data_IF_405323911954
#
_entry.id   IF_405323911954
#
_cell.length_a   1.000
_cell.length_b   1.000
_cell.length_c   1.000
_cell.angle_alpha   90.00
_cell.angle_beta   90.00
_cell.angle_gamma   90.00
#
_symmetry.space_group_name_H-M   'P 1'
#
loop_
_entity.id
_entity.type
_entity.pdbx_description
1 polymer ?
#
# COMPACT_ATOMS: atom_id res chain seq x y z
N UNK A 1 -22.70 -25.37 -50.81
CA UNK A 1 -22.00 -24.55 -51.67
C UNK A 1 -20.87 -24.39 -50.62
N UNK A 2 -19.64 -25.05 -51.37
CA UNK A 2 -18.53 -24.77 -50.58
C UNK A 2 -17.68 -23.20 -51.06
N UNK A 3 -17.49 -22.11 -49.87
CA UNK A 3 -16.36 -21.43 -50.32
C UNK A 3 -15.30 -21.69 -49.48
N UNK A 4 -14.31 -22.01 -50.45
CA UNK A 4 -12.90 -21.72 -49.95
C UNK A 4 -12.21 -20.45 -50.25
N UNK A 5 -11.49 -19.58 -49.38
CA UNK A 5 -10.37 -18.50 -49.68
C UNK A 5 -9.29 -18.51 -48.35
N UNK A 6 -8.22 -19.03 -48.83
CA UNK A 6 -6.83 -18.51 -49.21
C UNK A 6 -6.14 -17.72 -48.34
N UNK A 7 -5.21 -18.25 -48.35
CA UNK A 7 -3.63 -18.31 -47.38
C UNK A 7 -3.65 -16.95 -47.86
N UNK A 8 -2.70 -15.95 -47.21
CA UNK A 8 -1.38 -15.22 -47.51
C UNK A 8 -0.34 -15.15 -46.78
N UNK A 9 0.63 -15.95 -46.89
CA UNK A 9 2.02 -15.62 -46.24
C UNK A 9 3.01 -14.56 -46.83
N UNK A 10 3.71 -13.87 -46.76
CA UNK A 10 4.89 -13.20 -46.93
C UNK A 10 5.14 -11.76 -45.19
N UNK A 11 6.66 -11.62 -44.93
CA UNK A 11 7.55 -12.79 -44.95
C UNK A 11 8.69 -12.24 -43.91
N UNK A 12 10.03 -13.27 -44.39
CA UNK A 12 11.04 -13.24 -43.60
C UNK A 12 11.88 -11.70 -43.98
N UNK A 13 12.19 -10.87 -42.67
CA UNK A 13 13.68 -10.02 -43.02
C UNK A 13 14.42 -10.27 -41.91
N UNK A 14 15.59 -11.09 -42.44
CA UNK A 14 16.74 -11.52 -41.46
C UNK A 14 17.83 -10.44 -41.69
N UNK A 15 18.60 -9.70 -40.45
CA UNK A 15 19.06 -8.19 -40.91
C UNK A 15 20.46 -8.73 -40.25
N UNK A 16 21.54 -9.55 -40.64
CA UNK A 16 22.74 -9.73 -40.32
C UNK A 16 23.43 -8.52 -40.24
N UNK A 17 24.08 -7.94 -39.39
CA UNK A 17 25.78 -7.72 -38.81
C UNK A 17 26.31 -7.13 -39.92
N UNK A 18 27.36 -6.30 -39.37
CA UNK A 18 28.11 -5.46 -39.52
C UNK A 18 29.45 -5.40 -38.85
N UNK A 19 30.41 -6.00 -38.79
CA UNK A 19 31.18 -5.75 -37.61
C UNK A 19 32.24 -4.77 -37.68
N UNK A 20 33.10 -4.19 -36.65
CA UNK A 20 34.22 -3.14 -36.53
C UNK A 20 34.81 -3.66 -35.74
N UNK A 21 35.66 -4.46 -35.56
CA UNK A 21 36.68 -4.86 -34.90
C UNK A 21 38.17 -3.79 -35.13
N UNK A 22 38.52 -3.31 -33.80
CA UNK A 22 39.89 -2.94 -33.50
C UNK A 22 40.08 -2.38 -32.31
N UNK A 23 40.80 -3.06 -31.39
CA UNK A 23 41.37 -2.41 -30.35
C UNK A 23 41.20 -3.27 -28.69
N UNK A 24 41.37 -4.56 -28.84
CA UNK A 24 42.12 -4.70 -27.75
C UNK A 24 43.03 -4.24 -26.80
N UNK A 25 42.99 -3.39 -25.72
CA UNK A 25 43.88 -3.33 -24.40
C UNK A 25 43.28 -3.85 -23.17
N UNK A 26 44.09 -4.82 -22.52
CA UNK A 26 44.00 -5.40 -21.37
C UNK A 26 44.65 -5.70 -20.50
N UNK A 27 44.73 -5.62 -19.05
CA UNK A 27 43.50 -5.01 -17.90
C UNK A 27 45.10 -4.27 -17.23
N UNK A 28 44.57 -2.91 -16.72
CA UNK A 28 45.23 -2.84 -15.44
C UNK A 28 44.41 -2.69 -13.93
N UNK A 29 45.39 -3.48 -12.83
CA UNK A 29 44.51 -4.04 -11.97
C UNK A 29 44.62 -3.11 -11.50
N UNK A 30 43.23 -1.98 -11.31
CA UNK A 30 43.07 -1.00 -10.52
C UNK A 30 41.21 -1.99 -10.12
N UNK A 31 41.60 -2.44 -9.26
CA UNK A 31 39.97 -2.33 -8.11
C UNK A 31 39.25 -1.33 -8.37
N UNK A 32 38.74 -0.77 -9.57
CA UNK A 32 37.49 0.09 -8.93
C UNK A 32 36.72 -0.58 -8.51
N UNK A 33 36.22 -0.58 -6.94
CA UNK A 33 35.40 -0.63 -6.63
C UNK A 33 34.30 -0.41 -7.95
N UNK A 34 33.14 -1.16 -7.52
CA UNK A 34 31.58 -1.02 -8.05
C UNK A 34 31.16 0.38 -7.49
N UNK A 35 31.45 1.32 -8.00
CA UNK A 35 31.01 2.68 -7.72
C UNK A 35 29.81 2.30 -6.80
N UNK A 36 30.06 3.05 -5.49
CA UNK A 36 28.61 3.61 -4.83
C UNK A 36 27.64 3.87 -5.75
N UNK A 37 26.80 2.99 -6.38
CA UNK A 37 25.55 3.27 -6.00
C UNK A 37 24.83 3.84 -5.28
N UNK A 38 23.81 5.00 -5.77
CA UNK A 38 22.86 5.70 -4.34
C UNK A 38 22.57 4.56 -3.47
N UNK A 39 23.44 5.00 -2.41
CA UNK A 39 22.27 4.13 -1.10
C UNK A 39 21.18 4.38 -1.54
N UNK A 40 19.88 3.62 -2.22
CA UNK A 40 18.97 3.77 -3.11
C UNK A 40 18.01 3.70 -1.62
N UNK A 41 18.18 4.33 -0.35
CA UNK A 41 17.48 4.15 0.98
C UNK A 41 15.59 4.65 0.76
N UNK A 42 15.27 3.61 1.79
CA UNK A 42 13.99 3.47 1.61
C UNK A 42 13.21 5.17 1.09
N UNK A 43 12.07 5.59 0.51
CA UNK A 43 11.64 6.69 -0.10
C UNK A 43 10.94 6.98 1.18
N UNK A 44 11.17 8.62 2.09
CA UNK A 44 10.56 8.54 3.11
C UNK A 44 8.90 8.81 3.14
N UNK A 45 7.98 8.49 3.87
CA UNK A 45 6.99 8.21 4.02
C UNK A 45 5.83 9.35 3.99
N UNK A 46 6.48 10.95 3.86
CA UNK A 46 6.45 12.35 3.45
C UNK A 46 6.37 12.54 1.98
N UNK A 47 7.19 11.53 1.09
CA UNK A 47 6.84 11.63 0.07
C UNK A 47 6.26 10.56 -1.31
N UNK A 48 5.53 9.77 -0.28
CA UNK A 48 4.81 9.10 -0.67
C UNK A 48 3.10 9.47 -0.81
N UNK A 49 2.65 9.03 -1.89
CA UNK A 49 1.52 9.66 -2.43
C UNK A 49 0.02 8.79 -1.89
N UNK A 50 -0.35 9.43 -1.31
CA UNK A 50 -1.57 9.51 -0.53
C UNK A 50 -2.69 8.92 -1.44
N UNK A 51 -3.80 7.55 -1.26
CA UNK A 51 -4.68 7.40 -2.21
C UNK A 51 -5.87 8.39 -1.74
N UNK A 52 -6.77 8.93 -2.88
CA UNK A 52 -7.74 9.55 -2.47
C UNK A 52 -8.64 9.76 -2.76
N UNK A 53 -10.09 9.55 -2.93
CA UNK A 53 -11.39 9.62 -3.92
C UNK A 53 -11.09 10.54 -4.57
N UNK A 54 -11.80 10.72 -6.00
CA UNK A 54 -12.48 11.55 -6.18
C UNK A 54 -13.36 12.93 -5.48
N UNK A 55 -12.54 14.61 -5.97
CA UNK A 55 -12.99 14.96 -5.30
C UNK A 55 -15.06 15.01 -4.96
N UNK A 56 -15.75 14.65 -6.34
CA UNK A 56 -17.13 14.92 -6.61
C UNK A 56 -17.61 13.22 -5.43
N UNK A 57 -16.37 12.41 -4.65
CA UNK A 57 -17.05 11.21 -3.73
C UNK A 57 -17.21 12.02 -2.37
N UNK A 58 -16.65 12.62 -1.89
CA UNK A 58 -16.73 14.02 -1.08
C UNK A 58 -18.00 14.80 -1.17
N UNK A 59 -19.12 14.21 -0.38
CA UNK A 59 -20.30 14.49 -0.26
C UNK A 59 -20.07 16.16 0.85
N UNK A 60 -21.50 16.12 1.52
CA UNK A 60 -21.48 17.16 2.92
C UNK A 60 -20.27 16.62 4.15
N UNK A 61 -20.11 17.72 4.82
CA UNK A 61 -18.64 17.05 5.76
C UNK A 61 -19.37 16.61 6.49
N UNK A 62 -19.02 14.93 7.29
CA UNK A 62 -19.97 14.19 8.04
C UNK A 62 -19.36 14.39 9.38
N UNK A 63 -20.44 14.74 10.01
CA UNK A 63 -20.75 15.22 11.56
C UNK A 63 -20.72 14.11 12.45
N UNK A 64 -19.65 13.57 13.03
CA UNK A 64 -19.84 12.29 14.06
C UNK A 64 -20.32 12.87 15.06
N UNK A 65 -21.29 13.14 15.31
CA UNK A 65 -21.87 13.42 16.66
C UNK A 65 -21.58 11.91 17.76
N UNK A 66 -20.83 12.76 18.93
CA UNK A 66 -20.25 11.50 19.91
C UNK A 66 -19.10 10.93 19.66
N UNK A 67 -18.12 11.17 18.60
CA UNK A 67 -16.80 10.44 17.85
C UNK A 67 -17.37 9.12 17.41
N UNK A 68 -18.70 8.52 17.45
CA UNK A 68 -18.59 7.16 16.76
C UNK A 68 -18.29 7.30 15.39
N UNK A 69 -17.47 7.04 14.63
CA UNK A 69 -17.45 6.85 13.10
C UNK A 69 -17.45 5.24 12.79
N UNK A 70 -17.79 4.63 11.76
CA UNK A 70 -18.42 3.65 11.28
C UNK A 70 -17.21 2.98 11.14
N UNK A 71 -16.34 2.93 10.95
CA UNK A 71 -14.76 2.15 10.78
C UNK A 71 -15.05 1.09 10.73
N UNK A 72 -15.35 0.33 12.10
CA UNK A 72 -15.69 -0.87 11.97
C UNK A 72 -16.48 -2.03 10.98
N UNK A 73 -17.63 -0.90 10.74
CA UNK A 73 -18.96 -1.44 10.14
C UNK A 73 -18.95 -1.80 8.15
N UNK A 74 -18.07 -0.14 8.36
CA UNK A 74 -17.70 -0.04 6.84
C UNK A 74 -16.40 -1.46 6.17
N UNK A 75 -15.65 -1.80 7.36
CA UNK A 75 -14.67 -2.88 7.10
C UNK A 75 -15.23 -4.05 7.59
N UNK A 76 -16.58 -4.14 8.11
CA UNK A 76 -17.07 -5.93 8.29
C UNK A 76 -18.15 -5.88 6.58
N UNK A 77 -18.04 -4.54 6.30
CA UNK A 77 -18.72 -4.69 5.19
C UNK A 77 -17.69 -5.34 3.88
N UNK A 78 -16.77 -4.23 3.77
CA UNK A 78 -15.79 -4.39 2.95
C UNK A 78 -14.73 -5.66 2.89
N UNK A 79 -14.49 -6.44 4.02
CA UNK A 79 -13.51 -7.75 4.14
C UNK A 79 -13.82 -8.44 3.36
N UNK A 80 -15.83 -9.00 2.58
CA UNK A 80 -15.94 -10.30 2.08
C UNK A 80 -16.11 -10.03 0.84
N UNK A 81 -15.79 -8.48 0.51
CA UNK A 81 -15.93 -8.00 -0.86
C UNK A 81 -14.38 -8.69 -1.68
N UNK A 82 -14.99 -9.12 -3.20
CA UNK A 82 -13.27 -9.14 -3.79
C UNK A 82 -12.95 -7.81 -4.13
N UNK A 83 -11.36 -7.84 -4.00
CA UNK A 83 -10.43 -6.91 -4.54
C UNK A 83 -10.13 -5.93 -2.82
N UNK A 84 -10.81 -5.92 -1.97
CA UNK A 84 -10.70 -5.46 -0.69
C UNK A 84 -9.29 -5.16 -0.18
N UNK A 85 -8.76 -3.82 0.02
CA UNK A 85 -7.54 -3.38 -0.05
C UNK A 85 -7.13 -2.13 0.97
N UNK A 86 -7.99 -2.31 2.15
CA UNK A 86 -8.00 -1.79 3.44
C UNK A 86 -8.99 -0.12 3.63
N UNK A 87 -9.07 0.21 4.99
CA UNK A 87 -9.61 0.88 5.17
C UNK A 87 -9.02 2.19 6.55
N UNK A 88 -9.57 3.18 6.46
CA UNK A 88 -8.51 4.13 7.21
C UNK A 88 -9.65 5.45 7.22
N UNK A 89 -9.00 6.63 8.14
CA UNK A 89 -9.89 7.71 8.55
C UNK A 89 -9.05 8.58 7.58
N UNK A 90 -9.72 9.30 6.74
CA UNK A 90 -8.84 10.23 6.51
C UNK A 90 -8.99 11.69 7.11
N UNK A 91 -8.14 12.13 8.07
CA UNK A 91 -8.04 13.45 8.79
C UNK A 91 -7.83 14.45 7.85
N UNK A 92 -7.30 14.46 6.44
CA UNK A 92 -7.71 16.26 5.63
C UNK A 92 -8.98 16.10 4.59
N UNK A 93 -9.82 15.28 5.46
CA UNK A 93 -11.29 14.84 4.70
C UNK A 93 -11.95 15.03 6.38
N UNK A 94 -11.71 15.49 7.34
CA UNK A 94 -12.69 16.14 8.32
C UNK A 94 -13.18 14.14 9.04
N UNK A 95 -12.58 13.02 8.66
CA UNK A 95 -12.66 11.85 9.58
C UNK A 95 -13.48 11.28 8.76
N UNK A 96 -13.67 11.49 7.53
CA UNK A 96 -14.49 10.64 6.68
C UNK A 96 -13.71 9.27 6.81
N UNK A 97 -14.74 8.39 6.30
CA UNK A 97 -13.92 6.96 6.57
C UNK A 97 -13.60 6.46 4.92
N UNK A 98 -12.54 5.88 4.59
CA UNK A 98 -11.94 5.59 3.18
C UNK A 98 -11.58 4.41 3.19
N UNK A 99 -12.17 3.76 2.04
CA UNK A 99 -12.01 2.33 2.00
C UNK A 99 -11.53 1.86 0.21
N UNK A 100 -10.95 1.47 0.38
CA UNK A 100 -9.82 1.04 -0.96
C UNK A 100 -10.41 -0.54 -1.59
N UNK A 101 -10.38 -0.80 -3.10
CA UNK A 101 -10.50 -1.62 -3.86
C UNK A 101 -9.67 -1.34 -4.85
N UNK A 102 -9.37 -3.10 -5.32
CA UNK A 102 -8.31 -3.27 -6.36
C UNK A 102 -9.48 -3.21 -7.83
N UNK A 103 -10.52 -3.50 -7.72
CA UNK A 103 -11.63 -4.05 -9.09
C UNK A 103 -12.52 -3.24 -8.63
N UNK A 104 -13.65 -3.76 -9.43
CA UNK A 104 -14.41 -3.12 -9.68
C UNK A 104 -15.17 -1.71 -8.61
N UNK A 105 -14.26 -0.74 -8.55
CA UNK A 105 -14.10 0.36 -7.69
C UNK A 105 -15.49 1.50 -8.08
N UNK A 106 -15.98 1.35 -9.10
CA UNK A 106 -17.22 2.13 -9.35
C UNK A 106 -18.68 1.50 -9.20
N UNK A 107 -18.43 0.51 -8.99
CA UNK A 107 -19.57 -0.71 -8.81
C UNK A 107 -19.60 -0.99 -6.71
N UNK A 108 -18.39 -0.55 -6.44
CA UNK A 108 -18.35 -0.64 -4.67
C UNK A 108 -18.01 0.87 -4.27
N UNK A 109 -18.40 2.02 -5.19
CA UNK A 109 -18.78 3.08 -4.52
C UNK A 109 -20.42 3.51 -4.49
N UNK A 110 -20.86 3.03 -5.80
CA UNK A 110 -22.54 2.89 -5.86
C UNK A 110 -22.68 2.28 -4.61
N UNK A 111 -22.45 0.48 -4.18
CA UNK A 111 -23.05 0.25 -3.36
C UNK A 111 -22.90 0.93 -1.85
N UNK A 112 -21.56 0.97 -1.33
CA UNK A 112 -21.22 2.28 -0.12
C UNK A 112 -21.99 3.20 -0.24
N UNK A 113 -22.52 3.94 -1.48
CA UNK A 113 -23.66 4.99 -0.94
C UNK A 113 -24.96 4.54 -0.71
N UNK A 114 -25.46 2.97 -1.17
CA UNK A 114 -26.63 2.83 -0.54
C UNK A 114 -26.28 2.33 0.69
N UNK A 115 -25.39 1.50 1.31
CA UNK A 115 -25.19 1.20 2.63
C UNK A 115 -24.96 1.86 3.27
N UNK A 116 -24.40 3.16 2.81
CA UNK A 116 -23.82 4.42 3.71
C UNK A 116 -24.00 5.32 3.63
N UNK A 117 -25.95 5.26 3.35
CA UNK A 117 -25.99 6.79 2.71
C UNK A 117 -26.19 8.41 3.34
N UNK A 118 -26.00 8.07 4.95
CA UNK A 118 -25.75 9.47 5.37
C UNK A 118 -24.45 9.64 6.81
N UNK A 119 -23.63 8.39 5.65
CA UNK A 119 -21.94 8.49 7.16
C UNK A 119 -20.98 9.19 5.87
N UNK A 120 -20.03 9.78 6.23
CA UNK A 120 -19.04 9.78 5.08
C UNK A 120 -17.89 8.77 4.81
N UNK A 121 -18.59 8.12 3.77
CA UNK A 121 -17.66 6.89 3.59
C UNK A 121 -17.40 7.37 1.91
N UNK A 122 -15.90 7.11 1.91
CA UNK A 122 -15.25 7.26 0.52
C UNK A 122 -14.67 5.86 -0.28
N UNK A 123 -15.00 5.62 -1.59
CA UNK A 123 -13.92 4.87 -2.06
C UNK A 123 -13.24 5.06 -3.00
N UNK A 124 -11.94 4.26 -2.94
CA UNK A 124 -10.40 4.61 -3.60
C UNK A 124 -9.95 3.41 -4.60
N UNK A 125 -9.24 3.78 -5.32
CA UNK A 125 -8.51 2.65 -5.96
C UNK A 125 -7.62 2.11 -5.39
N UNK A 126 -7.05 0.78 -5.43
CA UNK A 126 -5.68 0.77 -4.79
C UNK A 126 -4.94 -0.50 -6.24
N UNK A 127 -3.59 -0.38 -5.81
CA UNK A 127 -3.04 -1.49 -6.97
C UNK A 127 -2.96 -2.59 -6.15
N UNK A 128 -2.81 -2.87 -5.28
CA UNK A 128 -2.99 -4.32 -4.43
C UNK A 128 -4.04 -4.18 -3.22
N UNK A 129 -3.90 -5.53 -3.13
CA UNK A 129 -5.04 -6.09 -2.04
C UNK A 129 -4.13 -5.98 -0.69
N UNK A 130 -5.35 -5.71 0.20
CA UNK A 130 -4.41 -6.41 2.03
C UNK A 130 -3.93 -7.45 2.04
N UNK A 131 -4.70 -8.51 1.25
CA UNK A 131 -4.10 -9.97 1.67
C UNK A 131 -2.74 -10.12 0.91
N UNK A 132 -2.59 -9.06 -0.37
CA UNK A 132 -1.49 -9.51 -1.16
C UNK A 132 -0.04 -8.70 -0.05
N UNK A 133 -0.61 -7.28 0.41
CA UNK A 133 0.35 -6.46 0.86
C UNK A 133 0.47 -7.38 2.85
N UNK A 134 -0.20 -8.02 3.09
CA UNK A 134 -0.07 -9.16 4.21
C UNK A 134 0.88 -9.97 4.33
N UNK A 135 0.52 -10.55 3.12
CA UNK A 135 1.53 -11.84 2.75
C UNK A 135 2.71 -11.16 2.25
N UNK A 136 3.09 -10.07 1.78
CA UNK A 136 4.56 -9.40 1.66
C UNK A 136 5.36 -9.17 2.69
N UNK A 137 4.41 -8.40 3.80
CA UNK A 137 5.03 -8.43 5.25
C UNK A 137 5.09 -9.62 5.85
N UNK A 138 4.57 -10.51 6.16
CA UNK A 138 4.83 -11.27 6.61
C UNK A 138 6.21 -11.86 5.76
N UNK A 139 6.13 -12.28 4.64
CA UNK A 139 7.75 -12.45 3.88
C UNK A 139 8.62 -11.86 4.24
N UNK A 140 8.45 -10.56 4.72
CA UNK A 140 9.78 -9.72 4.83
C UNK A 140 10.14 -10.01 6.16
N UNK A 141 9.04 -9.73 7.00
CA UNK A 141 9.19 -10.07 8.57
C UNK A 141 9.77 -11.77 8.90
N UNK A 142 9.68 -12.71 7.79
CA UNK A 142 9.99 -14.00 8.00
C UNK A 142 11.52 -13.81 7.23
N UNK A 143 12.07 -13.00 6.49
CA UNK A 143 13.57 -13.07 5.36
C UNK A 143 14.22 -12.09 6.43
N UNK A 144 13.50 -11.25 6.92
CA UNK A 144 14.95 -10.03 7.96
C UNK A 144 15.63 -10.74 8.37
N UNK A 145 16.70 -10.22 9.01
CA UNK A 145 17.00 -10.94 10.36
C UNK A 145 16.12 -10.01 11.35
N UNK A 146 16.42 -10.60 12.59
CA UNK A 146 15.60 -9.43 13.43
C UNK A 146 15.99 -8.67 14.44
N UNK A 147 17.96 -8.41 14.05
CA UNK A 147 18.30 -7.22 14.25
C UNK A 147 18.15 -6.22 13.45
N UNK A 148 17.56 -6.06 12.66
CA UNK A 148 17.14 -5.20 11.41
C UNK A 148 15.64 -4.51 11.88
N UNK A 149 14.67 -5.42 11.96
CA UNK A 149 13.28 -4.81 12.24
C UNK A 149 13.42 -4.25 13.39
N UNK A 150 13.88 -4.56 14.43
CA UNK A 150 14.30 -3.77 15.54
C UNK A 150 14.70 -2.33 15.29
N UNK A 151 15.76 -2.24 14.37
CA UNK A 151 16.47 -0.92 14.46
C UNK A 151 15.53 0.25 13.52
N UNK A 152 14.53 -0.67 12.45
CA UNK A 152 13.72 0.07 11.55
C UNK A 152 12.23 0.52 12.56
N UNK A 153 12.04 0.11 13.66
CA UNK A 153 11.29 0.58 14.44
C UNK A 153 9.60 -0.85 14.20
N UNK A 154 9.75 -1.43 13.20
CA UNK A 154 8.70 -2.15 12.54
C UNK A 154 8.53 -2.99 13.60
N UNK A 155 6.88 -3.09 14.00
CA UNK A 155 6.51 -4.03 14.96
C UNK A 155 5.51 -4.78 14.50
N UNK A 156 5.32 -5.64 14.08
CA UNK A 156 4.14 -6.73 13.04
C UNK A 156 3.30 -6.98 14.67
N UNK A 157 2.16 -6.17 14.49
CA UNK A 157 0.99 -6.62 14.77
C UNK A 157 0.36 -7.56 14.03
N UNK A 158 0.49 -9.06 14.14
CA UNK A 158 -0.28 -10.18 13.59
C UNK A 158 -1.77 -9.63 13.91
N UNK A 159 -2.51 -9.26 12.89
CA UNK A 159 -3.86 -8.85 12.71
C UNK A 159 -4.28 -6.84 12.70
N UNK A 160 -4.27 -6.49 12.06
CA UNK A 160 -5.18 -5.48 12.14
C UNK A 160 -4.81 -3.77 12.68
N UNK A 161 -4.48 -2.83 11.24
CA UNK A 161 -4.19 -2.00 11.40
C UNK A 161 -5.00 -1.43 13.27
N UNK A 162 -4.32 -0.92 14.49
CA UNK A 162 -4.91 -0.19 15.67
C UNK A 162 -4.21 0.81 16.46
N UNK A 163 -4.11 1.86 15.78
CA UNK A 163 -4.14 2.88 16.99
C UNK A 163 -2.50 3.01 17.44
N UNK A 164 -1.61 4.13 17.02
CA UNK A 164 -0.12 4.42 17.94
C UNK A 164 -0.87 4.49 19.16
N UNK A 165 -0.63 4.28 20.32
CA UNK A 165 -0.64 4.76 21.61
C UNK A 165 0.52 4.88 21.87
N UNK A 166 1.10 5.98 22.34
CA UNK A 166 2.11 6.50 22.60
C UNK A 166 1.77 6.42 24.56
N UNK A 167 2.60 5.41 24.96
CA UNK A 167 2.35 4.80 26.62
C UNK A 167 4.20 5.29 26.33
N UNK A 168 3.48 6.96 26.98
CA UNK A 168 4.48 7.53 28.09
C UNK A 168 4.93 6.58 29.13
N UNK A 169 6.08 6.46 29.19
CA UNK A 169 6.84 5.65 30.56
C UNK A 169 6.77 7.24 31.60
N UNK A 170 5.55 6.47 32.36
CA UNK A 170 5.36 7.23 33.82
C UNK A 170 6.28 6.52 34.72
N UNK A 171 7.45 7.29 35.30
CA UNK A 171 8.44 6.54 36.96
C UNK A 171 7.24 6.56 37.44
N UNK A 172 7.34 5.18 38.55
CA UNK A 172 6.79 5.59 39.92
C UNK A 172 7.57 6.31 41.08
N UNK A 173 6.83 7.61 41.26
CA UNK A 173 7.28 8.25 42.55
C UNK A 173 6.67 7.53 43.88
N UNK A 174 7.50 6.99 44.54
CA UNK A 174 7.79 6.79 45.98
C UNK A 174 5.79 6.85 46.47
N UNK A 175 5.88 5.84 47.46
CA UNK A 175 4.97 5.38 48.06
C UNK A 175 5.46 6.02 49.60
N UNK A 176 4.93 6.94 50.06
CA UNK A 176 5.43 7.76 51.10
C UNK A 176 4.11 6.81 52.47
N UNK A 177 4.37 6.05 53.40
CA UNK A 177 3.80 6.26 54.78
C UNK A 177 2.21 6.46 55.25
N UNK A 178 1.61 5.90 55.58
CA UNK A 178 1.08 6.17 56.70
C UNK A 178 0.79 4.75 57.45
N UNK A 179 1.64 4.59 58.85
CA UNK A 179 0.92 3.62 59.98
C UNK A 179 -0.44 3.91 60.89
N UNK A 180 -1.34 3.34 61.21
CA UNK A 180 -1.96 3.39 62.34
C UNK A 180 -1.72 1.90 63.14
#
# INVERSE_FOLDING_TARGET
MRNAGLMTMAGCAVGVLVLTACGQTAPDAGTAAPGAGAADGLPACETAEVLRAPEGDYRDEPVYVGNDQPVEQVQAWALDLPGFAGVWIDRERNGWVTVAFTEDVDQRRAEAAEQFPDEGVAVVAAEHTEAELTALADRIHTETPEGVLLSSGWRSTAGGVGGGDGAHRGEPHGAGAVRD
#
